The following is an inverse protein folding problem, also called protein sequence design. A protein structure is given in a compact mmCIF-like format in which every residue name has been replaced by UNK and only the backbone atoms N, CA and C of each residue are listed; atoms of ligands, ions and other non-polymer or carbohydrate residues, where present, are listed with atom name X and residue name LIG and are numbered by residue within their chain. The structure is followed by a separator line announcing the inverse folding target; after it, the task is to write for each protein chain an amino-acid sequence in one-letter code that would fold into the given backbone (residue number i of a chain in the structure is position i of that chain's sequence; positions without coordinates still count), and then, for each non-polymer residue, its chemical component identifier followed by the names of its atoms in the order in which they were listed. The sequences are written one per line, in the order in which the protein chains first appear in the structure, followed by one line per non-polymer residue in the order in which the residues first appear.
data_IF_704878873752
#
_entry.id   IF_704878873752
#
_cell.length_a   1.000
_cell.length_b   1.000
_cell.length_c   1.000
_cell.angle_alpha   90.00
_cell.angle_beta   90.00
_cell.angle_gamma   90.00
#
_symmetry.space_group_name_H-M   'P 1'
#
loop_
_entity.id
_entity.type
_entity.pdbx_description
1 polymer ?
#
# COMPACT_ATOMS: atom_id res chain seq x y z
N UNK A 1 1.33 7.17 12.59
CA UNK A 1 0.50 7.46 10.91
C UNK A 1 -0.74 7.03 11.10
N UNK A 2 -1.61 7.35 11.48
CA UNK A 2 -2.61 7.01 11.57
C UNK A 2 -3.85 6.90 11.06
N UNK A 3 -4.14 6.71 9.47
CA UNK A 3 -4.83 6.29 8.41
C UNK A 3 -3.67 6.27 7.23
N UNK A 4 -4.18 5.21 6.66
CA UNK A 4 -3.51 4.83 5.05
C UNK A 4 -3.72 5.92 4.25
N UNK A 5 -5.03 6.41 4.23
CA UNK A 5 -5.34 7.82 3.44
C UNK A 5 -4.40 9.10 3.74
N UNK A 6 -4.57 9.21 5.32
CA UNK A 6 -3.19 10.45 5.35
C UNK A 6 -2.16 10.17 5.00
N UNK A 7 -1.61 9.26 4.61
CA UNK A 7 -0.14 8.61 4.17
C UNK A 7 -0.20 8.61 2.82
N UNK A 8 -0.96 8.17 1.81
CA UNK A 8 -1.34 7.89 0.66
C UNK A 8 -1.08 10.13 0.59
N UNK A 9 -1.80 10.88 0.91
CA UNK A 9 -1.93 12.56 0.67
C UNK A 9 -0.58 12.68 0.75
N UNK A 10 0.18 12.60 1.78
CA UNK A 10 1.89 13.33 1.71
C UNK A 10 2.55 11.89 0.65
N UNK A 11 2.74 11.31 0.76
CA UNK A 11 4.15 10.06 -0.06
C UNK A 11 3.30 10.49 -1.83
N UNK A 12 2.58 10.85 -2.03
CA UNK A 12 1.92 10.52 -3.68
C UNK A 12 2.86 11.67 -4.10
N UNK A 13 2.57 12.71 -3.44
CA UNK A 13 2.71 14.30 -4.24
C UNK A 13 4.25 14.16 -3.78
N UNK A 14 4.99 13.50 -2.97
CA UNK A 14 6.66 13.74 -2.87
C UNK A 14 6.94 12.63 -3.28
N UNK A 15 6.69 11.44 -4.00
CA UNK A 15 7.56 10.61 -4.72
C UNK A 15 7.41 10.92 -5.89
N UNK A 16 6.21 11.45 -6.47
CA UNK A 16 5.64 12.07 -7.87
C UNK A 16 6.96 13.58 -7.98
N UNK A 17 7.16 14.13 -7.12
CA UNK A 17 7.64 15.18 -7.06
C UNK A 17 9.47 14.81 -7.47
N UNK A 18 9.73 13.66 -6.50
CA UNK A 18 11.43 13.42 -6.92
C UNK A 18 11.66 12.54 -8.02
N UNK A 19 10.41 11.98 -8.31
CA UNK A 19 10.85 11.07 -9.78
C UNK A 19 10.42 11.89 -11.27
N UNK A 20 9.88 13.37 -11.14
CA UNK A 20 9.71 14.39 -11.80
C UNK A 20 10.79 14.24 -13.10
N UNK A 21 12.02 13.73 -12.97
CA UNK A 21 13.41 14.15 -13.62
C UNK A 21 13.88 12.83 -14.53
N UNK A 22 12.63 11.59 -13.82
CA UNK A 22 13.46 10.63 -14.17
C UNK A 22 12.84 10.00 -15.18
N UNK A 23 11.70 10.70 -16.27
CA UNK A 23 10.92 10.03 -17.74
C UNK A 23 9.66 9.63 -17.06
N UNK A 24 9.34 8.82 -15.47
CA UNK A 24 8.76 7.84 -14.71
C UNK A 24 7.09 8.82 -15.36
N UNK A 25 6.26 8.06 -15.88
CA UNK A 25 4.72 8.59 -15.85
C UNK A 25 4.43 9.03 -14.42
N UNK A 26 3.92 10.43 -13.81
CA UNK A 26 3.24 10.29 -12.68
C UNK A 26 2.16 9.73 -11.92
N UNK A 27 1.65 9.01 -13.28
CA UNK A 27 0.39 8.13 -12.65
C UNK A 27 0.68 7.00 -12.07
N UNK A 28 2.08 6.26 -12.85
CA UNK A 28 2.80 5.26 -12.88
C UNK A 28 2.93 5.26 -10.84
N UNK A 29 3.64 5.99 -10.40
CA UNK A 29 4.21 6.52 -9.09
C UNK A 29 3.13 6.88 -7.96
N UNK A 30 1.83 7.26 -8.68
CA UNK A 30 0.83 6.89 -7.91
C UNK A 30 -0.07 6.18 -7.66
N UNK A 31 -0.10 5.31 -8.88
CA UNK A 31 -0.53 4.14 -8.43
C UNK A 31 0.56 2.97 -7.70
N UNK A 32 1.47 2.97 -8.12
CA UNK A 32 2.68 1.97 -7.31
C UNK A 32 2.67 2.16 -5.54
N UNK A 33 2.49 3.85 -5.29
CA UNK A 33 2.74 3.92 -4.34
C UNK A 33 1.07 3.83 -2.92
N UNK A 34 -0.01 3.91 -3.79
CA UNK A 34 -1.30 3.77 -3.71
C UNK A 34 -1.55 2.19 -3.24
N UNK A 35 -1.08 1.04 -4.60
CA UNK A 35 -1.26 0.08 -4.08
C UNK A 35 -0.26 -0.61 -2.74
N UNK A 36 1.19 0.22 -2.43
CA UNK A 36 1.92 -0.07 -1.57
C UNK A 36 1.44 0.10 -0.31
N UNK A 37 0.82 1.44 0.05
CA UNK A 37 0.49 1.90 1.53
C UNK A 37 -1.07 1.37 1.48
N UNK A 38 -1.87 0.79 0.41
CA UNK A 38 -3.52 0.81 0.83
C UNK A 38 -3.33 -0.63 1.17
N UNK A 39 -2.47 -1.66 0.53
CA UNK A 39 -2.71 -3.54 1.32
C UNK A 39 -1.19 -3.54 1.93
N UNK A 40 -0.85 -2.70 2.66
CA UNK A 40 -0.01 -2.86 3.59
C UNK A 40 -0.42 -2.53 5.27
N UNK A 41 -0.19 -3.52 6.23
CA UNK A 41 -0.67 -3.23 7.53
C UNK A 41 0.84 -4.33 8.33
N UNK A 42 0.70 -3.91 9.47
CA UNK A 42 1.31 -4.33 10.48
C UNK A 42 0.15 -4.62 11.65
N UNK A 43 -0.59 -3.30 12.49
CA UNK A 43 -1.16 -3.29 13.36
C UNK A 43 -2.98 -3.06 12.29
N UNK A 44 -3.33 -3.58 13.18
CA UNK A 44 -5.07 -3.54 12.36
C UNK A 44 -5.53 -2.18 12.02
N UNK A 45 -5.34 -1.14 12.88
CA UNK A 45 -5.54 0.42 13.20
C UNK A 45 -4.94 0.96 12.00
N UNK A 46 -3.82 0.60 11.60
CA UNK A 46 -3.22 0.98 10.11
C UNK A 46 -4.79 1.22 9.20
N UNK A 47 -5.15 0.33 8.88
CA UNK A 47 -6.03 -0.01 7.76
C UNK A 47 -7.39 -0.26 8.15
N UNK A 48 -8.44 0.28 8.35
CA UNK A 48 -9.88 0.48 8.33
C UNK A 48 -10.79 -0.97 8.18
N UNK A 49 -10.58 -1.32 6.71
CA UNK A 49 -11.03 -2.44 6.73
C UNK A 49 -10.50 -3.70 7.17
N UNK A 50 -8.88 -3.85 7.66
CA UNK A 50 -8.81 -4.69 8.72
C UNK A 50 -9.22 -4.29 10.20
N UNK A 51 -9.43 -3.30 10.81
CA UNK A 51 -9.89 -2.84 11.85
C UNK A 51 -10.98 -3.43 11.95
N UNK A 52 -12.18 -2.65 10.75
CA UNK A 52 -13.54 -3.32 11.11
C UNK A 52 -13.67 -5.20 11.12
N UNK A 53 -12.73 -5.69 10.45
CA UNK A 53 -13.15 -7.04 10.49
C UNK A 53 -12.61 -7.88 11.71
N UNK A 54 -11.59 -7.24 13.15
CA UNK A 54 -11.79 -7.51 13.67
C UNK A 54 -12.74 -7.29 15.08
N UNK A 55 -14.29 -6.71 14.75
CA UNK A 55 -15.16 -6.47 15.09
C UNK A 55 -15.64 -7.97 15.55
N UNK A 56 -16.42 -8.86 16.92
CA UNK A 56 -17.15 -9.54 17.06
C UNK A 56 -18.35 -9.78 16.15
N UNK A 57 -18.50 -8.69 15.62
CA UNK A 57 -20.25 -8.74 14.76
C UNK A 57 -19.90 -8.80 13.08
N UNK A 58 -18.18 -8.73 12.58
CA UNK A 58 -18.20 -8.31 10.81
C UNK A 58 -17.21 -9.53 10.60
N UNK A 59 -16.11 -9.90 11.40
CA UNK A 59 -15.18 -10.52 11.07
C UNK A 59 -14.37 -11.72 11.72
N UNK A 60 -14.79 -11.36 13.19
CA UNK A 60 -14.71 -12.02 14.25
C UNK A 60 -12.88 -12.51 14.55
N UNK A 61 -12.13 -11.76 13.52
CA UNK A 61 -10.53 -12.32 13.85
C UNK A 61 -10.13 -11.87 14.99
N UNK A 62 -9.08 -12.47 16.13
CA UNK A 62 -8.58 -11.69 16.56
C UNK A 62 -6.69 -10.40 16.10
N UNK A 63 -7.01 -9.43 17.11
CA UNK A 63 -5.63 -8.35 16.45
C UNK A 63 -4.26 -9.27 16.62
N UNK A 64 -4.07 -10.40 16.85
CA UNK A 64 -2.79 -11.36 17.15
C UNK A 64 -3.09 -12.35 16.16
N UNK A 65 -3.92 -12.71 15.17
CA UNK A 65 -4.03 -13.15 14.00
C UNK A 65 -3.78 -12.16 12.78
N UNK A 66 -4.27 -11.00 12.83
CA UNK A 66 -3.74 -9.64 12.01
C UNK A 66 -2.28 -9.73 11.95
N UNK A 67 -1.65 -9.37 13.64
CA UNK A 67 -0.38 -9.17 13.35
C UNK A 67 0.59 -9.85 12.72
N UNK A 68 0.17 -11.57 12.96
CA UNK A 68 1.38 -12.44 12.39
C UNK A 68 0.78 -12.51 10.80
N UNK A 69 0.13 -11.84 10.49
CA UNK A 69 -0.21 -11.69 8.68
C UNK A 69 0.45 -10.86 8.40
N UNK A 70 0.53 -9.63 9.09
CA UNK A 70 0.97 -8.12 8.22
C UNK A 70 2.42 -8.28 8.17
N UNK A 71 3.12 -9.26 8.87
CA UNK A 71 4.69 -9.56 8.83
C UNK A 71 5.03 -10.29 7.50
N UNK A 72 4.46 -11.66 6.78
CA UNK A 72 4.48 -11.92 5.96
C UNK A 72 4.22 -11.00 4.62
N UNK A 73 2.95 -10.34 4.80
CA UNK A 73 2.32 -9.15 3.75
C UNK A 73 3.38 -8.57 3.18
N UNK A 74 4.19 -7.71 4.33
CA UNK A 74 5.59 -6.57 4.00
C UNK A 74 5.45 -7.32 3.30
N UNK A 75 6.59 -8.60 3.22
CA UNK A 75 7.12 -8.97 1.79
C UNK A 75 5.96 -8.93 0.42
N UNK A 76 4.80 -9.23 0.76
CA UNK A 76 4.28 -9.54 -0.54
C UNK A 76 4.28 -7.91 -1.59
N UNK A 77 3.99 -7.30 -0.42
CA UNK A 77 3.58 -5.58 -0.70
C UNK A 77 4.87 -5.60 -1.56
N UNK A 78 5.90 -5.72 -1.43
CA UNK A 78 7.40 -5.61 -2.47
C UNK A 78 6.91 -6.49 -3.85
N UNK A 79 6.55 -8.03 -3.79
CA UNK A 79 6.42 -8.57 -4.83
C UNK A 79 5.39 -7.58 -5.77
N UNK A 80 4.13 -6.92 -5.20
CA UNK A 80 2.98 -6.67 -6.06
C UNK A 80 3.27 -4.82 -6.28
N UNK A 81 4.09 -4.42 -6.02
CA UNK A 81 5.07 -3.11 -6.33
C UNK A 81 6.24 -4.04 -7.60
N UNK A 82 6.91 -4.70 -7.26
CA UNK A 82 7.54 -5.29 -8.48
C UNK A 82 6.60 -5.84 -9.79
N UNK A 83 5.44 -6.47 -9.30
CA UNK A 83 4.85 -6.74 -10.33
C UNK A 83 4.28 -5.53 -11.56
N UNK A 84 3.57 -4.67 -10.74
CA UNK A 84 3.34 -3.38 -10.84
C UNK A 84 4.53 -2.76 -11.70
N UNK A 85 5.38 -2.83 -11.31
CA UNK A 85 6.67 -1.52 -12.43
C UNK A 85 7.10 -2.15 -13.49
N UNK A 86 6.86 -3.80 -13.65
CA UNK A 86 6.87 -4.56 -14.57
C UNK A 86 5.61 -4.81 -15.82
N UNK A 87 4.44 -3.75 -15.25
CA UNK A 87 3.42 -4.15 -15.87
C UNK A 87 3.67 -2.38 -16.70
N UNK A 88 3.91 -1.46 -15.84
CA UNK A 88 3.79 0.06 -16.41
C UNK A 88 5.27 -0.05 -17.46
N UNK A 89 6.17 -0.89 -17.19
CA UNK A 89 7.32 -0.78 -18.38
C UNK A 89 6.65 -1.23 -19.50
N UNK A 90 5.69 -2.32 -19.79
CA UNK A 90 5.17 -3.01 -20.86
C UNK A 90 4.14 -1.80 -21.29
N UNK A 91 3.67 -1.26 -20.53
CA UNK A 91 2.62 -0.38 -20.90
C UNK A 91 3.08 1.13 -21.37
N UNK A 92 4.36 1.17 -21.01
CA UNK A 92 5.66 2.47 -21.57
C UNK A 92 5.00 3.87 -20.69
N UNK A 93 4.74 3.35 -19.36
CA UNK A 93 4.44 4.20 -18.35
C UNK A 93 5.88 4.72 -17.67
N UNK A 94 6.44 3.97 -17.36
CA UNK A 94 7.91 3.46 -16.86
C UNK A 94 9.13 3.61 -18.15
#
# INVERSE_FOLDING_TARGET
MGSVIAVMGVCIPALVAFTSKMGISPLAVAMMVFSAINIHYILPFHNLAILVGCEPDTGGYTQKECIRLGVPLTAVVFIVVLVEAAWFQITGLI
#
